data_IF_199462066201
#
_entry.id   IF_199462066201
#
_cell.length_a   1.000
_cell.length_b   1.000
_cell.length_c   1.000
_cell.angle_alpha   90.00
_cell.angle_beta   90.00
_cell.angle_gamma   90.00
#
_symmetry.space_group_name_H-M   'P 1'
#
loop_
_entity.id
_entity.type
_entity.pdbx_description
1 polymer ?
#
# COMPACT_ATOMS: atom_id res chain seq x y z
N UNK A 1 46.85 -10.73 -30.45
CA UNK A 1 45.88 -9.66 -30.36
C UNK A 1 44.51 -9.25 -29.07
N UNK A 2 44.89 -8.44 -28.71
CA UNK A 2 44.33 -8.17 -27.29
C UNK A 2 43.07 -8.14 -27.02
N UNK A 3 42.78 -8.65 -25.88
CA UNK A 3 41.59 -9.32 -24.97
C UNK A 3 40.93 -7.27 -24.27
N UNK A 4 40.86 -6.48 -25.59
CA UNK A 4 39.81 -4.91 -25.21
C UNK A 4 38.77 -5.30 -24.47
N UNK A 5 38.68 -5.79 -23.21
CA UNK A 5 37.88 -5.07 -22.69
C UNK A 5 36.23 -4.84 -22.27
N UNK A 6 35.91 -6.35 -22.07
CA UNK A 6 34.24 -6.50 -21.69
C UNK A 6 33.46 -4.81 -20.80
N UNK A 7 33.15 -4.12 -21.38
CA UNK A 7 32.69 -2.98 -20.60
C UNK A 7 31.63 -2.68 -21.06
N UNK A 8 30.49 -2.33 -20.45
CA UNK A 8 28.92 -1.69 -20.92
C UNK A 8 29.31 -0.07 -21.55
N UNK A 9 28.79 -0.16 -22.24
CA UNK A 9 28.84 0.79 -23.37
C UNK A 9 27.81 1.96 -23.04
N UNK A 10 26.85 1.59 -21.94
CA UNK A 10 26.12 3.17 -21.01
C UNK A 10 26.79 3.61 -20.21
N UNK A 11 27.54 2.68 -18.52
CA UNK A 11 28.17 3.29 -17.88
C UNK A 11 29.70 3.08 -18.16
N UNK A 12 30.20 2.22 -19.16
CA UNK A 12 31.86 2.59 -19.20
C UNK A 12 32.56 1.82 -17.76
N UNK A 13 31.60 0.82 -17.10
CA UNK A 13 32.20 -0.08 -16.33
C UNK A 13 32.32 -1.93 -17.17
N UNK A 14 32.86 -2.09 -16.55
CA UNK A 14 33.12 -3.98 -16.81
C UNK A 14 31.94 -4.54 -16.29
N UNK A 15 32.52 -5.43 -15.95
CA UNK A 15 31.66 -6.88 -15.17
C UNK A 15 32.00 -7.25 -13.74
N UNK A 16 30.93 -6.96 -13.33
CA UNK A 16 31.68 -7.00 -11.71
C UNK A 16 30.83 -8.49 -10.66
N UNK A 17 30.72 -9.02 -10.09
CA UNK A 17 29.87 -10.06 -9.77
C UNK A 17 28.80 -10.05 -9.50
N UNK A 18 28.28 -9.05 -8.99
CA UNK A 18 26.75 -8.41 -9.07
C UNK A 18 25.81 -8.04 -10.54
N UNK A 19 26.70 -7.70 -11.68
CA UNK A 19 26.60 -7.12 -12.48
C UNK A 19 27.19 -7.93 -13.87
N UNK A 20 26.34 -8.79 -14.57
CA UNK A 20 26.87 -9.30 -15.93
C UNK A 20 26.69 -8.06 -16.91
N UNK A 21 27.44 -8.12 -17.81
CA UNK A 21 27.07 -8.24 -19.24
C UNK A 21 26.27 -8.97 -19.99
N UNK A 22 25.61 -8.21 -21.13
CA UNK A 22 24.40 -8.87 -21.49
C UNK A 22 25.21 -8.65 -23.24
N UNK A 23 25.00 -9.04 -24.61
CA UNK A 23 24.94 -8.96 -25.83
C UNK A 23 23.94 -9.40 -26.31
N UNK A 24 23.35 -8.09 -27.04
CA UNK A 24 22.24 -8.68 -27.37
C UNK A 24 21.50 -7.49 -28.85
N UNK A 25 21.57 -8.32 -30.29
CA UNK A 25 21.85 -6.75 -30.86
C UNK A 25 20.52 -6.19 -31.21
N UNK A 26 19.13 -7.07 -31.28
CA UNK A 26 18.14 -6.40 -31.28
C UNK A 26 17.74 -5.41 -30.24
N UNK A 27 18.30 -5.84 -28.96
CA UNK A 27 17.99 -4.84 -27.51
C UNK A 27 18.97 -3.58 -27.55
N UNK A 28 20.44 -3.81 -28.59
CA UNK A 28 20.87 -2.74 -28.96
C UNK A 28 20.30 -1.71 -30.46
N UNK A 29 19.72 -2.31 -31.15
CA UNK A 29 18.72 -1.39 -31.84
C UNK A 29 17.48 -0.62 -31.56
N UNK A 30 16.87 -1.46 -30.30
CA UNK A 30 16.22 -0.78 -29.71
C UNK A 30 16.65 0.70 -28.96
N UNK A 31 17.62 0.29 -28.23
CA UNK A 31 18.72 1.58 -27.46
C UNK A 31 19.07 2.51 -28.05
N UNK A 32 19.70 2.39 -29.56
CA UNK A 32 19.90 3.33 -30.44
C UNK A 32 17.94 3.75 -30.69
N UNK A 33 17.00 3.64 -31.52
CA UNK A 33 16.22 3.90 -32.00
C UNK A 33 15.01 4.66 -30.53
N UNK A 34 15.37 4.18 -28.92
CA UNK A 34 14.73 5.12 -28.14
C UNK A 34 15.82 6.39 -27.67
N UNK A 35 17.18 6.09 -27.78
CA UNK A 35 17.67 7.54 -27.85
C UNK A 35 17.94 8.59 -29.03
N UNK A 36 17.73 8.12 -30.27
CA UNK A 36 17.27 8.56 -31.24
C UNK A 36 15.78 9.52 -31.10
N UNK A 37 15.09 8.86 -30.57
CA UNK A 37 13.62 8.99 -30.29
C UNK A 37 13.43 10.40 -29.42
N UNK A 38 14.37 10.20 -28.18
CA UNK A 38 14.31 11.10 -27.02
C UNK A 38 15.50 12.49 -27.36
N UNK A 39 16.34 11.74 -28.59
CA UNK A 39 17.06 13.35 -28.71
C UNK A 39 16.46 14.43 -29.48
N UNK A 40 15.18 13.72 -30.47
CA UNK A 40 14.37 14.33 -31.00
C UNK A 40 12.76 14.88 -30.80
N UNK A 41 12.78 14.83 -29.57
CA UNK A 41 11.56 15.31 -28.47
C UNK A 41 12.73 16.33 -27.72
N UNK A 42 13.66 16.41 -27.95
CA UNK A 42 14.18 17.89 -26.97
C UNK A 42 15.21 17.37 -25.88
N UNK A 43 15.14 16.12 -25.44
CA UNK A 43 16.03 15.48 -24.32
C UNK A 43 17.99 16.35 -24.31
N UNK A 44 17.90 17.20 -23.19
CA UNK A 44 18.83 17.78 -23.18
C UNK A 44 20.12 16.65 -22.95
N UNK A 45 19.58 15.17 -22.05
CA UNK A 45 20.43 14.65 -20.67
C UNK A 45 21.98 14.42 -21.84
N UNK A 46 23.20 14.67 -21.55
CA UNK A 46 24.03 14.94 -22.23
C UNK A 46 24.88 13.18 -22.26
N UNK A 47 24.51 12.26 -21.47
CA UNK A 47 24.52 10.77 -21.62
C UNK A 47 24.03 10.40 -22.71
N UNK A 48 22.73 10.71 -22.76
CA UNK A 48 21.84 10.02 -23.96
C UNK A 48 22.50 10.70 -25.53
N UNK A 49 23.29 12.18 -25.68
CA UNK A 49 23.70 12.50 -26.58
C UNK A 49 25.42 11.97 -26.80
N UNK A 50 25.80 12.07 -26.09
CA UNK A 50 27.05 11.09 -25.90
C UNK A 50 26.65 9.64 -26.11
N UNK A 51 25.40 8.54 -26.07
CA UNK A 51 25.70 7.60 -26.60
C UNK A 51 25.09 6.99 -27.60
N UNK A 52 24.16 8.31 -27.99
CA UNK A 52 23.59 8.09 -29.80
C UNK A 52 24.76 8.51 -30.14
N UNK A 53 25.74 9.51 -30.30
CA UNK A 53 26.84 9.94 -31.01
C UNK A 53 27.75 8.71 -31.19
N UNK A 54 28.08 7.34 -30.35
CA UNK A 54 28.88 6.81 -29.97
C UNK A 54 27.85 5.65 -30.68
N UNK A 55 26.80 4.89 -30.63
CA UNK A 55 26.02 4.13 -31.18
C UNK A 55 26.11 4.09 -32.56
N UNK A 56 25.59 5.46 -33.38
CA UNK A 56 25.33 5.99 -34.81
C UNK A 56 26.49 5.99 -35.38
N UNK A 57 28.21 6.11 -34.73
CA UNK A 57 29.46 5.49 -35.37
C UNK A 57 29.39 4.37 -35.54
N UNK A 58 28.70 3.55 -34.74
CA UNK A 58 29.44 1.97 -35.33
C UNK A 58 28.80 1.53 -36.88
N UNK A 59 29.50 0.28 -37.27
CA UNK A 59 29.20 -0.32 -38.24
C UNK A 59 27.85 -1.43 -37.71
N UNK A 60 27.35 -2.33 -38.43
CA UNK A 60 26.22 -2.80 -38.24
C UNK A 60 26.93 -4.31 -37.83
N UNK A 61 27.89 -4.81 -38.07
CA UNK A 61 29.14 -5.26 -37.69
C UNK A 61 30.03 -5.60 -36.47
N UNK A 62 29.67 -4.15 -35.84
CA UNK A 62 30.54 -3.55 -34.22
C UNK A 62 28.89 -3.20 -33.85
N UNK A 63 27.87 -3.11 -33.89
CA UNK A 63 26.61 -3.41 -33.33
C UNK A 63 26.48 -4.34 -32.63
N UNK A 64 26.89 -5.41 -33.07
CA UNK A 64 26.28 -7.00 -32.53
C UNK A 64 27.35 -7.41 -31.76
N UNK A 65 28.24 -6.45 -31.64
CA UNK A 65 29.24 -6.86 -30.19
C UNK A 65 29.41 -5.49 -28.94
N UNK A 66 28.59 -4.55 -29.32
CA UNK A 66 27.99 -4.13 -28.25
C UNK A 66 27.09 -5.07 -26.65
N UNK A 67 27.78 -4.78 -25.39
CA UNK A 67 27.85 -4.92 -24.33
C UNK A 67 27.35 -4.01 -23.48
N UNK A 68 26.25 -4.20 -22.94
CA UNK A 68 25.95 -3.52 -21.50
C UNK A 68 25.42 -4.29 -20.37
N UNK A 69 25.15 -3.57 -19.14
CA UNK A 69 24.73 -4.36 -17.98
C UNK A 69 22.89 -3.96 -18.56
N UNK A 70 22.20 -5.58 -17.89
CA UNK A 70 20.65 -5.49 -18.26
C UNK A 70 20.09 -4.22 -17.51
N UNK A 71 20.48 -3.98 -16.28
CA UNK A 71 19.79 -2.58 -15.79
C UNK A 71 20.41 -1.24 -15.82
N UNK A 72 21.22 -1.02 -16.86
CA UNK A 72 21.98 -0.11 -17.35
C UNK A 72 21.07 0.79 -18.62
N UNK A 73 20.19 -0.50 -19.27
CA UNK A 73 19.54 -0.34 -20.56
C UNK A 73 18.16 0.09 -19.92
N UNK A 74 17.80 0.01 -18.68
CA UNK A 74 15.97 -0.28 -18.47
C UNK A 74 16.23 1.40 -18.54
N UNK A 75 16.80 2.32 -17.82
CA UNK A 75 16.39 3.74 -17.86
C UNK A 75 16.19 4.50 -19.48
N UNK A 76 16.89 4.05 -19.99
CA UNK A 76 16.97 4.47 -21.35
C UNK A 76 15.57 3.97 -22.24
N UNK A 77 15.46 2.39 -22.30
CA UNK A 77 14.21 2.02 -23.36
C UNK A 77 12.61 2.23 -22.51
N UNK A 78 12.78 3.23 -21.43
CA UNK A 78 11.86 3.30 -21.08
C UNK A 78 10.37 4.17 -21.34
N UNK A 79 9.47 3.57 -21.86
CA UNK A 79 8.47 3.73 -22.64
C UNK A 79 8.35 5.08 -22.17
N UNK A 80 7.47 5.21 -20.91
CA UNK A 80 7.16 6.63 -20.20
C UNK A 80 7.60 7.70 -20.17
N UNK A 81 9.18 7.43 -19.81
CA UNK A 81 10.03 8.55 -19.93
C UNK A 81 9.95 9.47 -21.18
N UNK A 82 10.03 8.40 -22.85
CA UNK A 82 9.58 9.27 -23.95
C UNK A 82 8.26 9.42 -24.42
N UNK A 83 6.61 8.75 -23.90
CA UNK A 83 5.84 9.44 -23.59
C UNK A 83 5.64 10.78 -22.91
N UNK A 84 6.37 11.06 -21.80
CA UNK A 84 6.23 12.31 -21.44
C UNK A 84 6.64 13.71 -22.02
N UNK A 85 8.21 12.80 -22.64
CA UNK A 85 8.76 13.93 -23.74
C UNK A 85 8.04 14.48 -24.80
N UNK A 86 7.27 13.62 -25.15
CA UNK A 86 6.22 13.35 -26.41
C UNK A 86 5.09 14.80 -26.36
N UNK A 87 4.87 14.31 -25.04
CA UNK A 87 3.16 15.05 -24.25
C UNK A 87 4.05 16.78 -24.08
N UNK A 88 5.27 16.67 -23.82
CA UNK A 88 5.73 18.24 -23.63
C UNK A 88 6.12 19.01 -24.94
N UNK A 89 6.83 18.17 -25.90
CA UNK A 89 6.88 18.56 -27.45
C UNK A 89 5.48 18.90 -27.78
N UNK A 90 4.29 18.37 -27.75
CA UNK A 90 3.45 18.45 -28.78
C UNK A 90 2.86 19.72 -27.43
N UNK A 91 3.15 20.06 -26.62
CA UNK A 91 2.59 22.09 -26.03
C UNK A 91 3.14 22.88 -27.07
N UNK A 92 4.44 22.78 -27.27
CA UNK A 92 5.28 23.79 -28.42
C UNK A 92 4.92 23.80 -29.68
N UNK A 93 4.08 23.07 -30.12
CA UNK A 93 3.45 23.59 -32.00
C UNK A 93 2.57 24.28 -31.70
N UNK A 94 2.79 25.60 -32.50
CA UNK A 94 1.70 26.61 -32.81
C UNK A 94 0.67 26.31 -33.59
N UNK A 95 -0.63 25.80 -33.13
CA UNK A 95 -1.76 26.00 -33.95
C UNK A 95 -2.76 27.05 -33.51
N UNK A 96 -2.47 28.42 -34.31
CA UNK A 96 -3.80 29.46 -34.70
C UNK A 96 -4.82 28.27 -34.57
N UNK A 97 -6.03 29.07 -33.65
CA UNK A 97 -6.88 29.07 -33.85
C UNK A 97 -8.10 30.48 -33.15
N UNK A 98 -8.43 31.22 -34.22
CA UNK A 98 -8.90 32.72 -33.92
C UNK A 98 -9.94 32.42 -32.07
N UNK A 99 -10.41 32.33 -31.31
CA UNK A 99 -10.37 32.38 -30.41
C UNK A 99 -11.93 34.23 -30.22
N UNK A 100 -13.04 34.37 -30.61
CA UNK A 100 -13.93 35.47 -31.01
C UNK A 100 -15.28 34.51 -30.44
N UNK A 101 -16.05 35.59 -29.56
CA UNK A 101 -15.83 37.14 -29.88
C UNK A 101 -16.48 37.72 -28.04
N UNK A 102 -16.25 39.00 -27.53
CA UNK A 102 -15.08 39.46 -26.62
C UNK A 102 -16.30 39.35 -25.59
N UNK A 103 -15.92 39.81 -24.68
CA UNK A 103 -16.58 40.48 -23.00
C UNK A 103 -16.17 41.58 -22.95
N UNK A 104 -16.71 43.04 -22.60
CA UNK A 104 -15.76 44.45 -23.36
C UNK A 104 -15.10 44.13 -21.86
N UNK A 105 -13.61 45.20 -22.57
CA UNK A 105 -12.51 45.90 -21.43
C UNK A 105 -13.56 47.68 -21.14
N UNK A 106 -14.34 47.22 -19.76
CA UNK A 106 -13.94 48.72 -18.93
C UNK A 106 -13.24 48.65 -17.84
N UNK A 107 -12.46 49.26 -18.25
CA UNK A 107 -11.09 49.84 -17.48
C UNK A 107 -11.45 51.14 -16.97
N UNK A 108 -11.92 50.36 -15.64
CA UNK A 108 -11.69 51.53 -13.99
C UNK A 108 -10.74 50.89 -13.26
N UNK A 109 -9.82 51.26 -12.63
CA UNK A 109 -8.91 50.92 -12.11
C UNK A 109 -8.88 49.62 -11.10
N UNK A 110 -8.60 48.72 -10.77
CA UNK A 110 -8.00 47.79 -9.84
C UNK A 110 -6.16 47.83 -10.28
N UNK A 111 -5.67 48.53 -9.86
CA UNK A 111 -4.14 48.11 -9.91
C UNK A 111 -4.30 47.13 -9.22
N UNK A 112 -3.92 45.96 -10.44
CA UNK A 112 -3.29 44.49 -10.03
C UNK A 112 -1.97 44.86 -9.78
N UNK A 113 -2.07 44.02 -8.16
CA UNK A 113 -0.89 43.92 -7.48
C UNK A 113 0.49 43.60 -9.29
N UNK A 114 1.13 44.68 -8.92
CA UNK A 114 2.34 44.22 -9.59
C UNK A 114 2.90 42.99 -8.71
N UNK A 115 3.10 41.99 -9.18
CA UNK A 115 3.86 40.74 -8.65
C UNK A 115 5.51 41.66 -7.43
N UNK A 116 4.79 41.57 -6.38
CA UNK A 116 6.39 42.15 -5.79
C UNK A 116 7.77 41.03 -6.80
N UNK A 117 8.11 41.59 -7.34
CA UNK A 117 9.78 40.56 -6.81
C UNK A 117 9.84 40.61 -5.46
N UNK A 118 9.38 39.33 -4.75
CA UNK A 118 9.66 39.04 -3.24
C UNK A 118 10.98 38.50 -3.80
N UNK A 119 12.09 38.61 -2.63
CA UNK A 119 13.33 38.08 -2.86
C UNK A 119 12.72 36.65 -2.50
N UNK A 120 13.69 35.43 -3.73
CA UNK A 120 13.64 34.12 -3.87
C UNK A 120 13.42 33.80 -2.08
N UNK A 121 12.13 33.39 -1.68
CA UNK A 121 12.11 32.70 -0.07
C UNK A 121 13.20 31.36 -0.24
N UNK A 122 14.27 31.47 0.65
CA UNK A 122 14.96 30.15 0.58
C UNK A 122 14.33 29.01 0.27
N UNK A 123 14.78 27.92 -0.24
CA UNK A 123 14.04 26.99 -0.54
C UNK A 123 14.09 25.58 0.80
N UNK A 124 13.89 25.88 1.61
CA UNK A 124 13.72 24.99 2.71
C UNK A 124 12.41 23.85 2.62
N UNK A 125 12.48 22.53 3.09
CA UNK A 125 12.00 21.73 3.13
C UNK A 125 11.09 22.09 3.99
N UNK A 126 9.55 21.84 3.33
CA UNK A 126 8.27 21.86 4.71
C UNK A 126 8.70 21.33 6.10
N UNK A 127 9.51 20.10 5.97
CA UNK A 127 9.43 19.14 7.38
C UNK A 127 11.07 19.58 7.71
N UNK A 128 11.44 20.73 7.68
CA UNK A 128 12.83 21.09 8.27
C UNK A 128 12.86 22.14 9.93
N UNK A 129 11.39 21.89 10.07
CA UNK A 129 11.36 21.58 11.71
C UNK A 129 11.02 20.07 12.65
N UNK A 130 11.02 19.29 11.49
CA UNK A 130 10.76 17.77 12.25
C UNK A 130 12.17 16.86 12.45
N UNK A 131 12.27 16.10 13.48
CA UNK A 131 13.37 15.15 13.90
C UNK A 131 13.78 14.46 12.86
N UNK A 132 12.96 14.43 11.93
CA UNK A 132 13.58 13.60 10.70
C UNK A 132 14.32 14.28 9.15
N UNK A 133 14.02 15.80 9.04
CA UNK A 133 14.77 16.68 8.46
C UNK A 133 15.99 16.56 8.62
N UNK A 134 16.84 15.80 7.60
CA UNK A 134 18.15 16.01 7.62
C UNK A 134 18.78 17.43 6.43
N UNK A 135 18.77 18.21 8.48
CA UNK A 135 19.10 19.77 8.31
C UNK A 135 20.48 19.71 6.95
N UNK A 136 20.95 18.94 5.91
CA UNK A 136 21.87 18.78 5.44
C UNK A 136 21.11 19.27 4.02
N UNK A 137 21.75 19.66 3.25
CA UNK A 137 21.44 20.39 1.74
C UNK A 137 21.87 19.25 1.03
N UNK A 138 21.82 17.78 1.31
CA UNK A 138 22.65 16.31 0.62
C UNK A 138 21.71 16.04 0.00
N UNK A 139 20.50 15.71 0.13
CA UNK A 139 18.65 15.51 -0.30
C UNK A 139 18.33 16.69 -1.43
N UNK A 140 17.70 16.54 -2.88
CA UNK A 140 17.50 17.21 -3.52
C UNK A 140 15.95 17.85 -3.32
N UNK A 141 16.03 18.79 -2.99
CA UNK A 141 14.36 19.54 -2.62
C UNK A 141 13.76 19.50 -3.94
N UNK A 142 12.30 18.46 -3.89
CA UNK A 142 11.35 18.58 -4.82
C UNK A 142 9.89 19.48 -4.09
N UNK A 143 9.85 20.16 -5.78
CA UNK A 143 8.74 21.03 -5.61
C UNK A 143 7.30 20.78 -5.56
N UNK A 144 6.63 20.92 -4.73
CA UNK A 144 4.89 20.63 -5.27
C UNK A 144 4.34 21.35 -6.56
N UNK A 145 3.93 20.92 -7.75
CA UNK A 145 3.45 21.10 -8.80
C UNK A 145 2.18 20.44 -9.08
N UNK A 146 1.06 19.75 -8.61
CA UNK A 146 0.20 19.46 -8.30
C UNK A 146 -0.65 19.17 -7.48
N UNK A 147 -1.93 19.04 -7.83
CA UNK A 147 -3.05 18.86 -6.63
C UNK A 147 -3.49 17.87 -5.94
N UNK A 148 -2.86 16.73 -6.68
CA UNK A 148 -2.72 15.41 -5.93
C UNK A 148 -1.61 15.91 -4.64
N UNK A 149 -0.28 15.78 -4.99
CA UNK A 149 0.63 16.13 -4.15
C UNK A 149 0.06 16.66 -2.37
N UNK A 150 -0.56 17.99 -3.11
CA UNK A 150 -1.92 18.78 -2.30
C UNK A 150 -2.56 18.54 -1.25
N UNK A 151 -3.22 17.45 -2.37
CA UNK A 151 -4.26 16.48 -1.14
C UNK A 151 -3.81 15.76 -0.21
N UNK A 152 -2.60 15.01 -0.56
CA UNK A 152 -1.36 13.90 -0.29
C UNK A 152 -0.80 14.82 1.19
N UNK A 153 -0.38 15.69 1.57
CA UNK A 153 -0.27 17.15 1.87
C UNK A 153 -1.23 17.33 3.28
N UNK A 154 -2.57 17.70 2.92
CA UNK A 154 -3.44 17.42 3.30
C UNK A 154 -4.44 16.53 4.31
N UNK A 155 -4.02 15.40 3.54
CA UNK A 155 -4.12 14.11 4.38
C UNK A 155 -3.46 13.77 5.08
N UNK A 156 -1.71 14.28 5.47
CA UNK A 156 -0.66 13.95 6.44
C UNK A 156 -0.96 14.96 7.46
N UNK A 157 -1.42 16.10 7.19
CA UNK A 157 -1.88 17.18 7.86
C UNK A 157 -2.95 16.84 9.09
N UNK A 158 -3.88 15.79 8.40
CA UNK A 158 -5.43 15.36 8.66
C UNK A 158 -5.13 14.28 9.86
N UNK A 159 -4.09 13.18 9.48
CA UNK A 159 -4.22 11.88 10.08
C UNK A 159 -2.75 12.08 11.19
N UNK A 160 -1.61 12.49 10.93
CA UNK A 160 -0.76 12.82 11.50
C UNK A 160 -0.33 12.74 13.39
N UNK A 161 -0.57 12.14 14.07
CA UNK A 161 -0.25 12.41 15.33
C UNK A 161 0.59 13.32 15.88
N UNK A 162 1.62 13.81 15.03
CA UNK A 162 2.86 14.27 14.84
C UNK A 162 2.41 16.06 15.12
N UNK A 163 2.41 16.77 15.92
CA UNK A 163 2.73 18.18 15.96
C UNK A 163 3.34 19.23 15.30
N UNK A 164 4.35 18.51 15.32
CA UNK A 164 5.81 19.18 14.49
C UNK A 164 5.17 19.00 12.86
N UNK A 165 4.82 18.19 12.62
CA UNK A 165 4.40 17.80 11.14
C UNK A 165 2.93 18.36 10.62
N UNK A 166 2.15 18.09 11.62
CA UNK A 166 1.30 19.27 10.73
C UNK A 166 1.33 20.83 11.52
N UNK A 167 2.05 21.63 12.13
CA UNK A 167 2.75 22.80 12.21
C UNK A 167 3.36 23.06 10.87
N UNK A 168 4.16 22.53 10.49
CA UNK A 168 4.95 22.08 9.14
C UNK A 168 3.86 22.52 7.84
N UNK A 169 2.83 22.25 8.03
CA UNK A 169 1.50 22.16 6.86
C UNK A 169 0.41 23.11 7.17
N UNK A 170 0.69 23.59 8.33
CA UNK A 170 -0.33 24.28 8.75
C UNK A 170 -1.10 25.33 7.96
N UNK A 171 -0.46 25.98 6.87
CA UNK A 171 -1.21 27.22 6.12
C UNK A 171 -1.30 26.39 4.62
N UNK A 172 -1.69 25.10 4.61
CA UNK A 172 -2.08 24.40 3.37
C UNK A 172 -3.83 24.70 3.79
N UNK A 173 -4.95 25.14 3.31
CA UNK A 173 -6.22 24.83 3.43
C UNK A 173 -6.92 24.15 2.65
N UNK A 174 -6.56 24.10 0.71
CA UNK A 174 -6.97 23.54 -0.36
C UNK A 174 -5.87 23.30 -0.89
N UNK A 175 -6.02 22.28 -1.61
CA UNK A 175 -5.12 21.22 -2.35
C UNK A 175 -4.17 22.36 -3.05
N UNK A 176 -4.50 23.09 -3.87
CA UNK A 176 -3.69 24.12 -4.65
C UNK A 176 -2.85 24.92 -4.05
N UNK A 177 -2.90 25.01 -2.50
CA UNK A 177 -1.94 26.03 -1.86
C UNK A 177 -0.55 25.78 -1.91
N UNK A 178 -0.10 24.32 -1.92
CA UNK A 178 1.19 23.83 -1.48
C UNK A 178 1.77 23.94 -3.09
N UNK A 179 1.41 24.02 -4.09
CA UNK A 179 1.42 24.55 -5.49
C UNK A 179 1.46 26.31 -5.59
N UNK A 180 0.63 26.85 -5.34
CA UNK A 180 0.57 28.62 -4.99
C UNK A 180 1.61 29.08 -4.16
N UNK A 181 2.23 28.63 -3.14
CA UNK A 181 3.21 29.01 -1.89
C UNK A 181 4.17 28.20 -2.18
N UNK A 182 4.45 27.31 -2.93
CA UNK A 182 5.49 26.99 -4.06
C UNK A 182 6.49 26.44 -2.83
N UNK A 183 6.01 25.26 -2.25
CA UNK A 183 6.10 24.58 -1.01
C UNK A 183 7.36 23.35 -1.59
N UNK A 184 8.83 22.92 -1.07
CA UNK A 184 9.00 22.20 -1.27
C UNK A 184 9.32 21.08 -0.29
N UNK A 185 10.25 19.66 -0.74
CA UNK A 185 10.00 19.10 0.23
C UNK A 185 11.03 17.77 -0.26
N UNK A 186 11.65 17.52 1.01
CA UNK A 186 12.99 15.88 1.16
C UNK A 186 11.90 14.80 0.44
N UNK A 187 12.25 14.10 -0.80
CA UNK A 187 11.57 12.77 -0.82
C UNK A 187 11.67 11.96 0.84
N UNK A 188 12.77 11.50 1.17
CA UNK A 188 12.52 11.02 2.37
C UNK A 188 11.31 11.73 3.49
N UNK A 189 11.18 12.71 3.93
CA UNK A 189 11.28 14.20 4.06
C UNK A 189 9.03 13.36 4.61
N UNK A 190 9.37 13.97 3.00
CA UNK A 190 7.17 13.38 2.59
C UNK A 190 6.94 11.59 3.00
N UNK A 191 8.02 11.07 2.49
CA UNK A 191 8.25 9.29 3.00
C UNK A 191 7.95 9.29 4.46
N UNK A 192 8.54 10.07 4.96
CA UNK A 192 8.62 9.71 6.91
C UNK A 192 7.38 10.45 7.46
N UNK A 193 7.11 11.68 6.35
CA UNK A 193 5.71 12.12 7.40
C UNK A 193 4.35 11.36 6.70
N UNK A 194 4.85 10.15 5.77
CA UNK A 194 3.39 9.47 5.51
C UNK A 194 3.91 8.09 6.23
N UNK A 195 4.30 8.15 6.86
CA UNK A 195 5.36 6.77 7.31
C UNK A 195 4.21 6.69 9.10
N UNK A 196 4.38 8.02 9.39
CA UNK A 196 3.93 8.37 10.54
C UNK A 196 2.03 8.99 10.63
N UNK A 197 2.06 9.52 9.26
CA UNK A 197 0.73 9.23 9.54
C UNK A 197 -0.19 8.14 9.35
N UNK A 198 0.52 7.44 8.85
CA UNK A 198 -0.12 5.66 8.66
C UNK A 198 0.09 5.12 10.26
N UNK A 199 1.10 5.47 10.60
CA UNK A 199 1.23 4.68 12.05
C UNK A 199 0.54 4.64 12.70
N UNK A 200 -1.08 5.51 13.17
CA UNK A 200 -2.11 5.26 13.84
C UNK A 200 -2.72 4.04 13.96
N UNK A 201 -2.69 3.40 12.83
CA UNK A 201 -3.22 1.70 13.03
C UNK A 201 -2.71 0.47 13.35
N UNK A 202 -1.27 0.62 13.05
CA UNK A 202 -0.48 -0.69 13.07
C UNK A 202 -0.21 -0.76 14.62
N UNK A 203 0.08 0.26 15.07
CA UNK A 203 0.55 -0.32 17.19
C UNK A 203 -0.38 -1.16 17.65
N UNK A 204 -1.75 -0.79 16.99
CA UNK A 204 -2.87 -1.36 18.33
C UNK A 204 -3.14 -2.67 17.56
N UNK A 205 -2.90 -2.90 16.35
CA UNK A 205 -3.57 -4.01 15.61
C UNK A 205 -3.81 -5.82 16.99
N UNK A 206 -2.51 -5.84 17.89
CA UNK A 206 -2.72 -6.52 19.21
C UNK A 206 -3.36 -6.30 19.77
N UNK A 207 -3.79 -4.86 20.51
CA UNK A 207 -4.69 -4.64 21.58
C UNK A 207 -6.26 -4.44 21.02
N UNK A 208 -6.07 -4.00 19.93
CA UNK A 208 -7.77 -4.05 19.20
C UNK A 208 -8.05 -5.22 19.14
N UNK A 209 -7.13 -6.49 18.29
CA UNK A 209 -7.70 -7.89 18.32
C UNK A 209 -8.32 -8.55 20.09
N UNK A 210 -6.97 -8.12 20.65
CA UNK A 210 -7.59 -8.41 22.33
C UNK A 210 -8.92 -7.73 22.59
N UNK A 211 -9.43 -6.70 22.15
CA UNK A 211 -10.70 -5.89 22.36
C UNK A 211 -11.86 -6.93 22.13
N UNK A 212 -11.86 -7.15 20.63
CA UNK A 212 -12.50 -7.84 19.82
C UNK A 212 -12.75 -9.12 20.56
N UNK A 213 -11.96 -9.75 20.73
CA UNK A 213 -11.37 -11.02 21.50
C UNK A 213 -12.96 -11.02 22.64
N UNK A 214 -12.12 -9.84 23.70
CA UNK A 214 -12.87 -9.56 24.94
C UNK A 214 -14.50 -9.36 24.74
N UNK A 215 -14.47 -9.02 23.56
CA UNK A 215 -16.07 -8.30 23.02
C UNK A 215 -17.08 -9.60 22.62
N UNK A 216 -16.16 -10.93 21.77
CA UNK A 216 -16.80 -11.46 21.62
C UNK A 216 -17.47 -12.83 22.60
N UNK A 217 -16.07 -12.38 23.63
CA UNK A 217 -16.33 -13.68 24.82
C UNK A 217 -17.54 -12.95 25.96
N UNK A 218 -17.89 -11.81 26.23
CA UNK A 218 -18.83 -11.03 26.84
C UNK A 218 -19.99 -11.25 25.80
N UNK A 219 -20.13 -11.28 24.82
CA UNK A 219 -21.20 -11.72 24.00
C UNK A 219 -22.24 -12.93 23.81
N UNK A 220 -20.99 -14.00 23.81
CA UNK A 220 -21.13 -15.47 23.93
C UNK A 220 -22.11 -15.53 25.36
N UNK A 221 -20.94 -14.99 26.08
CA UNK A 221 -21.51 -15.07 28.18
C UNK A 221 -22.69 -14.99 28.10
N UNK A 222 -22.97 -13.54 27.16
CA UNK A 222 -24.40 -12.58 27.51
C UNK A 222 -25.66 -13.74 27.35
N UNK A 223 -25.11 -14.31 25.95
CA UNK A 223 -26.27 -15.09 25.31
C UNK A 223 -26.87 -16.08 25.96
N UNK A 224 -25.62 -16.90 26.48
CA UNK A 224 -25.30 -18.37 26.78
C UNK A 224 -25.41 -17.80 28.30
N UNK A 225 -26.72 -16.91 29.00
CA UNK A 225 -26.89 -17.33 30.38
C UNK A 225 -27.86 -17.54 30.71
N UNK A 226 -28.78 -18.20 30.32
CA UNK A 226 -29.64 -19.05 30.49
C UNK A 226 -29.75 -20.38 29.80
N UNK A 227 -29.83 -21.73 30.47
CA UNK A 227 -29.15 -23.18 30.06
C UNK A 227 -30.08 -23.56 29.29
N UNK A 228 -31.12 -22.80 28.53
CA UNK A 228 -31.81 -23.83 27.62
C UNK A 228 -31.32 -23.05 26.20
N UNK A 229 -30.33 -21.63 26.33
CA UNK A 229 -29.78 -21.29 25.23
C UNK A 229 -28.58 -22.12 24.52
N UNK A 230 -28.78 -21.61 22.73
CA UNK A 230 -27.42 -22.64 22.55
C UNK A 230 -27.14 -21.84 21.16
N UNK A 231 -25.97 -21.34 21.13
CA UNK A 231 -25.30 -20.86 20.22
C UNK A 231 -24.31 -21.84 19.48
N UNK A 232 -24.67 -20.99 17.79
CA UNK A 232 -23.70 -21.95 16.97
C UNK A 232 -22.63 -22.01 16.79
N UNK A 233 -21.41 -21.95 15.68
CA UNK A 233 -20.15 -21.91 15.27
C UNK A 233 -20.46 -20.63 14.44
N UNK A 234 -21.51 -21.26 13.86
CA UNK A 234 -21.64 -19.97 12.72
C UNK A 234 -22.02 -18.81 12.94
N UNK A 235 -23.17 -18.51 13.67
CA UNK A 235 -23.37 -17.31 14.64
C UNK A 235 -22.29 -16.62 15.22
N UNK A 236 -21.40 -17.51 16.18
CA UNK A 236 -20.25 -16.81 16.63
C UNK A 236 -19.26 -16.74 15.92
N UNK A 237 -19.11 -17.06 14.43
CA UNK A 237 -17.97 -16.65 13.32
C UNK A 237 -18.86 -15.51 12.86
N UNK A 238 -20.38 -15.06 12.45
CA UNK A 238 -20.60 -13.63 11.48
C UNK A 238 -20.49 -12.41 12.94
N UNK A 239 -20.58 -13.10 14.15
CA UNK A 239 -20.68 -11.99 15.33
C UNK A 239 -19.44 -11.62 15.67
N UNK A 240 -18.13 -12.32 15.23
CA UNK A 240 -16.69 -12.23 15.36
C UNK A 240 -16.56 -11.26 14.14
N UNK A 241 -16.89 -11.75 12.68
CA UNK A 241 -16.56 -11.11 11.73
C UNK A 241 -17.25 -9.08 11.77
N UNK A 242 -18.50 -9.33 12.48
CA UNK A 242 -19.02 -7.93 12.45
C UNK A 242 -18.26 -7.08 13.83
N UNK A 243 -18.02 -7.75 14.64
CA UNK A 243 -17.09 -6.91 15.72
C UNK A 243 -15.84 -6.27 15.19
N UNK A 244 -14.89 -7.54 14.40
CA UNK A 244 -13.61 -6.93 13.71
C UNK A 244 -14.14 -5.58 12.50
N UNK A 245 -14.95 -5.77 11.75
CA UNK A 245 -15.30 -4.68 11.10
C UNK A 245 -15.93 -3.09 11.83
N UNK A 246 -16.73 -3.54 13.02
CA UNK A 246 -17.05 -2.63 13.57
C UNK A 246 -15.47 -1.22 14.02
N UNK A 247 -14.64 -2.70 14.67
CA UNK A 247 -13.19 -2.03 14.92
C UNK A 247 -12.26 -1.47 13.82
N UNK A 248 -12.70 -1.72 12.55
CA UNK A 248 -11.88 -1.18 11.03
C UNK A 248 -10.70 -2.17 11.14
N UNK A 249 -10.40 -3.56 11.51
CA UNK A 249 -10.00 -4.55 11.35
C UNK A 249 -9.68 -4.91 9.71
N UNK A 250 -9.09 -4.66 9.28
CA UNK A 250 -8.75 -5.38 7.67
C UNK A 250 -9.40 -7.28 8.09
N UNK A 251 -10.73 -7.18 7.58
CA UNK A 251 -11.18 -8.96 7.57
C UNK A 251 -11.40 -9.27 6.02
N UNK A 252 -10.84 -10.45 5.71
CA UNK A 252 -11.30 -11.13 4.71
C UNK A 252 -12.58 -11.76 4.56
N UNK A 253 -13.87 -11.75 4.37
CA UNK A 253 -15.02 -11.98 4.32
C UNK A 253 -15.27 -13.63 4.22
N UNK A 254 -14.29 -13.89 3.39
CA UNK A 254 -13.97 -15.81 3.20
C UNK A 254 -13.32 -16.25 4.06
N UNK A 255 -12.88 -15.69 5.05
CA UNK A 255 -11.79 -16.34 6.45
C UNK A 255 -12.80 -16.61 7.50
N UNK A 256 -12.58 -18.26 7.59
CA UNK A 256 -13.04 -18.92 8.25
C UNK A 256 -12.23 -18.75 9.79
N UNK A 257 -12.65 -18.25 10.65
CA UNK A 257 -11.92 -18.10 12.24
C UNK A 257 -12.45 -19.29 13.44
N UNK A 258 -13.31 -20.26 12.74
CA UNK A 258 -13.46 -21.34 13.55
C UNK A 258 -12.39 -22.27 14.35
N UNK A 259 -11.55 -22.52 13.75
CA UNK A 259 -10.20 -22.80 15.26
C UNK A 259 -9.60 -21.85 15.69
N UNK A 260 -9.38 -20.60 15.38
CA UNK A 260 -9.43 -19.64 16.55
C UNK A 260 -10.35 -19.38 17.68
N UNK A 261 -11.05 -19.39 16.99
CA UNK A 261 -12.57 -18.80 17.74
C UNK A 261 -12.65 -20.23 18.78
N UNK A 262 -12.90 -21.60 18.57
CA UNK A 262 -12.60 -22.59 19.19
C UNK A 262 -11.76 -22.66 20.68
N UNK A 263 -10.39 -22.44 20.20
CA UNK A 263 -9.35 -22.26 21.06
C UNK A 263 -9.46 -20.81 21.81
N UNK A 264 -10.12 -19.41 21.89
CA UNK A 264 -10.33 -18.34 22.40
C UNK A 264 -11.34 -18.88 23.07
N UNK A 265 -12.29 -19.56 22.79
CA UNK A 265 -13.65 -19.94 23.68
C UNK A 265 -13.31 -20.76 24.85
N UNK A 266 -12.52 -21.94 24.62
CA UNK A 266 -12.39 -22.87 25.34
C UNK A 266 -11.31 -22.30 26.57
N UNK A 267 -10.33 -21.53 25.96
CA UNK A 267 -9.40 -20.75 26.80
C UNK A 267 -10.15 -20.00 28.33
N UNK A 268 -11.25 -18.73 27.16
CA UNK A 268 -11.79 -17.99 27.85
C UNK A 268 -12.67 -18.14 28.80
N UNK A 269 -13.78 -19.19 28.75
CA UNK A 269 -15.17 -19.52 29.02
C UNK A 269 -15.04 -21.14 29.13
N UNK A 270 -13.99 -21.92 30.11
CA UNK A 270 -14.05 -23.29 30.58
C UNK A 270 -15.25 -23.89 30.78
N UNK A 271 -16.50 -23.20 31.34
CA UNK A 271 -17.63 -23.86 31.24
C UNK A 271 -18.34 -23.79 30.01
N UNK A 272 -17.98 -23.54 29.27
CA UNK A 272 -18.54 -23.89 27.43
C UNK A 272 -18.15 -24.80 27.25
N UNK A 273 -19.06 -26.07 26.79
CA UNK A 273 -18.82 -26.99 25.77
C UNK A 273 -19.05 -27.20 24.32
N UNK A 274 -18.69 -27.99 23.47
CA UNK A 274 -19.01 -27.69 21.61
C UNK A 274 -19.71 -29.06 21.61
N UNK A 275 -20.59 -28.70 20.90
CA UNK A 275 -21.53 -30.21 20.82
C UNK A 275 -21.59 -30.35 19.16
N UNK A 276 -20.84 -31.57 18.96
CA UNK A 276 -21.00 -31.69 17.86
C UNK A 276 -22.63 -32.21 17.20
N UNK A 277 -22.88 -31.87 15.77
CA UNK A 277 -23.98 -31.98 15.66
C UNK A 277 -24.19 -33.17 15.31
N UNK A 278 -25.01 -34.01 15.14
CA UNK A 278 -25.08 -35.67 14.38
C UNK A 278 -25.39 -35.30 12.98
N UNK A 279 -26.10 -34.22 12.72
CA UNK A 279 -26.24 -34.12 10.68
C UNK A 279 -24.55 -33.52 10.40
N UNK A 280 -24.80 -34.36 9.43
CA UNK A 280 -23.27 -33.78 8.66
C UNK A 280 -23.13 -32.47 8.10
N UNK A 281 -22.29 -31.59 8.04
CA UNK A 281 -22.72 -30.23 7.74
C UNK A 281 -23.28 -29.57 8.56
N UNK A 282 -23.60 -29.89 9.56
CA UNK A 282 -24.21 -28.86 10.31
C UNK A 282 -23.07 -27.87 11.77
N UNK A 283 -23.25 -26.71 11.78
CA UNK A 283 -22.08 -26.34 12.63
C UNK A 283 -21.86 -27.32 13.83
N UNK A 284 -21.02 -26.74 14.91
CA UNK A 284 -21.33 -27.47 16.43
C UNK A 284 -22.31 -26.40 17.26
N UNK A 285 -22.42 -27.04 18.22
CA UNK A 285 -23.22 -25.97 18.92
C UNK A 285 -22.47 -25.15 20.44
N UNK A 286 -22.45 -24.42 20.83
CA UNK A 286 -21.91 -23.87 22.39
C UNK A 286 -22.87 -24.06 23.24
N UNK A 287 -22.91 -24.81 24.05
CA UNK A 287 -23.88 -25.19 25.33
C UNK A 287 -23.06 -24.86 26.86
N UNK A 288 -23.94 -24.53 28.22
CA UNK A 288 -23.59 -24.48 29.10
C UNK A 288 -23.15 -25.95 29.73
N UNK A 289 -21.86 -26.13 30.16
CA UNK A 289 -21.63 -27.39 31.11
C UNK A 289 -22.57 -27.93 31.99
N UNK A 290 -23.25 -27.20 32.80
CA UNK A 290 -24.50 -27.21 33.25
C UNK A 290 -25.60 -28.22 32.47
N UNK A 291 -26.09 -27.35 31.64
CA UNK A 291 -26.77 -28.24 30.96
C UNK A 291 -26.58 -29.67 30.16
N UNK A 292 -24.99 -29.33 29.69
CA UNK A 292 -24.88 -31.02 29.49
C UNK A 292 -24.87 -32.34 30.39
N UNK A 293 -24.55 -31.67 31.96
CA UNK A 293 -24.42 -32.67 33.04
C UNK A 293 -26.08 -33.04 33.02
N UNK A 294 -26.96 -32.02 33.25
CA UNK A 294 -28.39 -32.25 33.62
C UNK A 294 -29.38 -33.26 32.57
N UNK A 295 -29.12 -32.98 31.34
CA UNK A 295 -29.22 -34.03 29.93
C UNK A 295 -28.49 -34.78 30.46
N UNK A 296 -27.66 -35.47 30.55
CA UNK A 296 -27.34 -36.76 30.95
C UNK A 296 -27.62 -37.30 32.57
N UNK A 297 -27.76 -36.50 33.02
CA UNK A 297 -28.65 -37.19 34.79
C UNK A 297 -30.14 -37.24 34.29
N UNK A 298 -30.33 -36.79 33.10
CA UNK A 298 -32.07 -36.55 32.74
C UNK A 298 -31.96 -37.77 31.71
N UNK A 299 -31.15 -38.48 31.07
CA UNK A 299 -31.38 -39.92 30.57
C UNK A 299 -30.98 -40.60 31.10
N UNK A 300 -30.20 -40.70 32.13
CA UNK A 300 -29.79 -41.80 33.06
C UNK A 300 -30.57 -42.31 33.92
N UNK A 301 -31.97 -41.03 34.14
CA UNK A 301 -33.19 -41.22 35.01
C UNK A 301 -34.46 -41.67 34.07
N UNK A 302 -33.85 -41.68 33.17
CA UNK A 302 -35.15 -42.38 31.94
C UNK A 302 -34.70 -43.43 31.51
N UNK A 303 -33.52 -44.20 31.48
CA UNK A 303 -32.96 -45.49 31.31
C UNK A 303 -33.52 -46.54 32.35
N UNK A 304 -34.42 -47.20 32.38
CA UNK A 304 -34.14 -48.55 33.33
C UNK A 304 -32.89 -49.66 33.04
N UNK A 305 -32.53 -49.95 33.92
CA UNK A 305 -31.66 -50.88 33.98
C UNK A 305 -31.43 -51.69 33.10
N UNK A 306 -32.70 -52.47 32.53
CA UNK A 306 -32.61 -52.81 31.51
C UNK A 306 -32.29 -53.03 30.10
N UNK A 307 -32.88 -51.18 29.83
CA UNK A 307 -32.57 -51.14 28.66
C UNK A 307 -30.89 -50.71 28.37
N UNK A 308 -30.01 -50.12 29.56
CA UNK A 308 -28.60 -49.98 29.77
C UNK A 308 -28.31 -51.53 29.48
N UNK A 309 -28.49 -52.47 30.20
CA UNK A 309 -27.99 -53.89 29.97
C UNK A 309 -28.41 -54.28 28.36
N UNK A 310 -28.95 -54.21 28.01
CA UNK A 310 -29.44 -54.66 26.34
C UNK A 310 -29.02 -54.05 25.91
N UNK A 311 -28.53 -52.82 25.62
CA UNK A 311 -27.19 -51.19 24.50
C UNK A 311 -26.28 -52.28 25.00
N UNK A 312 -25.51 -52.68 26.23
CA UNK A 312 -24.07 -53.25 26.44
C UNK A 312 -23.79 -54.52 25.81
N UNK A 313 -25.10 -55.55 26.20
CA UNK A 313 -24.91 -56.93 25.47
C UNK A 313 -24.92 -56.78 24.33
N UNK A 314 -25.63 -55.58 23.37
CA UNK A 314 -25.50 -55.41 21.32
C UNK A 314 -23.93 -55.00 21.68
N UNK A 315 -23.29 -54.40 21.85
CA UNK A 315 -22.18 -53.75 21.89
C UNK A 315 -20.98 -54.84 22.03
N UNK A 316 -21.38 -55.73 23.18
CA UNK A 316 -19.85 -56.84 23.18
C UNK A 316 -20.65 -57.75 22.43
N UNK A 317 -21.61 -58.35 21.56
CA UNK A 317 -21.77 -58.50 20.50
C UNK A 317 -21.19 -58.25 19.41
N UNK A 318 -20.58 -56.99 19.11
CA UNK A 318 -20.56 -56.45 18.00
C UNK A 318 -18.36 -56.38 17.92
N UNK A 319 -18.21 -57.18 19.07
CA UNK A 319 -16.54 -57.29 19.10
C UNK A 319 -16.35 -58.21 18.95
#
# INVERSE_FOLDING_TARGET
MSEEDGVCVICKEGATSKKRLVNNPVMTDEILQHCQDRVSLGDTESDIHRLLNYLSGLNEGELKYVRYHSECRKPIVNKNKIERLRKRSRTDSPVCAPRGPGRPSSAVGSVRPKRSKTIPKEQVCLFSNCDFCPMNDSEPLHRVLTDSMGKTLLQIKQETPDDHVRVSVADLEEPGDASALEKHYHRTCLRSAQRISTRTDHSNVPLIRSVCDAQLVLAIQNTLSDEDVTLSMAEVNDAYLSILKRYRVDVNESENYRKYLKRLISERLPEVKFVTSLRRNEPDRLVLSTAVTMAMDYRSSMMNDDEIVGHLKNVANLL
#
